data_IF_640912028763
#
_entry.id   IF_640912028763
#
_cell.length_a   1.000
_cell.length_b   1.000
_cell.length_c   1.000
_cell.angle_alpha   90.00
_cell.angle_beta   90.00
_cell.angle_gamma   90.00
#
_symmetry.space_group_name_H-M   'P 1'
#
loop_
_entity.id
_entity.type
_entity.pdbx_description
1 polymer ?
#
# COMPACT_ATOMS: atom_id res chain seq x y z
N UNK A 1 -34.95 -14.68 -92.75
CA UNK A 1 -35.35 -14.02 -91.82
C UNK A 1 -35.05 -14.16 -90.53
N UNK A 2 -34.14 -13.50 -89.68
CA UNK A 2 -34.27 -13.41 -88.35
C UNK A 2 -34.55 -13.31 -87.36
N UNK A 3 -34.36 -14.36 -86.10
CA UNK A 3 -32.81 -13.33 -85.54
C UNK A 3 -33.13 -14.84 -84.32
N UNK A 4 -31.68 -14.90 -83.90
CA UNK A 4 -31.11 -14.84 -82.57
C UNK A 4 -31.39 -15.46 -81.24
N UNK A 5 -30.49 -16.35 -80.61
CA UNK A 5 -29.78 -16.34 -79.88
C UNK A 5 -30.12 -15.36 -78.70
N UNK A 6 -30.56 -15.51 -77.14
CA UNK A 6 -29.50 -16.17 -76.72
C UNK A 6 -29.31 -16.95 -75.17
N UNK A 7 -28.54 -18.12 -74.49
CA UNK A 7 -28.84 -18.57 -73.55
C UNK A 7 -27.07 -18.51 -72.91
N UNK A 8 -27.21 -18.25 -71.65
CA UNK A 8 -26.57 -18.41 -71.29
C UNK A 8 -25.48 -16.71 -70.75
N UNK A 9 -26.10 -16.15 -69.66
CA UNK A 9 -24.91 -15.88 -68.50
C UNK A 9 -25.46 -14.39 -68.07
N UNK A 10 -26.32 -15.13 -67.03
CA UNK A 10 -25.81 -14.95 -65.30
C UNK A 10 -24.51 -14.43 -65.18
N UNK A 11 -24.68 -13.50 -64.85
CA UNK A 11 -23.98 -12.38 -63.39
C UNK A 11 -23.86 -11.63 -63.93
N UNK A 12 -25.02 -10.12 -63.92
CA UNK A 12 -25.06 -8.73 -63.43
C UNK A 12 -25.19 -8.33 -62.44
N UNK A 13 -24.23 -7.41 -62.02
CA UNK A 13 -23.65 -7.49 -60.58
C UNK A 13 -24.74 -6.52 -59.60
N UNK A 14 -25.91 -6.75 -60.05
CA UNK A 14 -27.21 -6.11 -59.48
C UNK A 14 -27.29 -6.60 -58.05
N UNK A 15 -27.36 -7.80 -57.63
CA UNK A 15 -27.60 -8.85 -56.66
C UNK A 15 -26.46 -8.58 -55.73
N UNK A 16 -25.45 -7.93 -55.75
CA UNK A 16 -24.51 -7.26 -54.81
C UNK A 16 -24.75 -5.70 -54.90
N UNK A 17 -25.63 -4.92 -55.41
CA UNK A 17 -25.61 -3.56 -55.04
C UNK A 17 -26.81 -3.00 -54.18
N UNK A 18 -27.59 -4.64 -54.51
CA UNK A 18 -29.02 -4.54 -53.70
C UNK A 18 -29.07 -4.68 -52.61
N UNK A 19 -27.69 -5.44 -52.11
CA UNK A 19 -27.96 -6.07 -50.63
C UNK A 19 -26.52 -5.04 -50.20
N UNK A 20 -25.57 -4.04 -50.80
CA UNK A 20 -24.88 -2.73 -50.20
C UNK A 20 -26.27 -1.68 -50.22
N UNK A 21 -27.42 -1.84 -50.21
CA UNK A 21 -28.47 -0.93 -50.09
C UNK A 21 -28.82 -1.09 -48.73
N UNK A 22 -28.01 -2.36 -48.24
CA UNK A 22 -28.45 -2.10 -46.48
C UNK A 22 -28.31 -1.23 -45.83
N UNK A 23 -29.17 -0.66 -45.97
CA UNK A 23 -29.62 0.82 -44.81
C UNK A 23 -28.53 1.65 -44.76
N UNK A 24 -28.16 2.64 -45.33
CA UNK A 24 -27.51 3.66 -44.68
C UNK A 24 -27.58 3.78 -43.25
N UNK A 25 -29.32 3.86 -42.81
CA UNK A 25 -30.03 4.07 -41.69
C UNK A 25 -29.59 2.92 -40.46
N UNK A 26 -29.25 1.92 -40.75
CA UNK A 26 -28.48 0.78 -40.03
C UNK A 26 -26.75 0.66 -40.10
N UNK A 27 -26.71 0.95 -40.61
CA UNK A 27 -24.87 1.42 -40.28
C UNK A 27 -24.81 2.67 -40.06
N UNK A 28 -25.57 3.44 -40.23
CA UNK A 28 -25.67 4.91 -39.04
C UNK A 28 -25.94 4.66 -37.91
N UNK A 29 -27.34 3.75 -37.48
CA UNK A 29 -27.44 3.42 -36.31
C UNK A 29 -26.37 2.21 -35.76
N UNK A 30 -25.83 1.61 -36.49
CA UNK A 30 -24.79 0.82 -36.17
C UNK A 30 -23.57 1.50 -35.28
N UNK A 31 -22.78 2.03 -35.97
CA UNK A 31 -22.38 3.49 -35.57
C UNK A 31 -22.16 4.51 -34.36
N UNK A 32 -23.54 4.71 -34.25
CA UNK A 32 -24.37 5.56 -33.28
C UNK A 32 -24.19 4.68 -31.97
N UNK A 33 -24.55 3.35 -31.96
CA UNK A 33 -24.45 2.74 -31.22
C UNK A 33 -23.16 2.18 -30.36
N UNK A 34 -22.51 1.99 -31.14
CA UNK A 34 -21.28 1.77 -31.21
C UNK A 34 -20.52 3.01 -30.48
N UNK A 35 -20.91 4.03 -31.46
CA UNK A 35 -20.25 5.58 -30.50
C UNK A 35 -20.97 5.84 -29.21
N UNK A 36 -22.35 5.32 -28.81
CA UNK A 36 -22.49 5.23 -27.40
C UNK A 36 -22.14 4.65 -26.40
N UNK A 37 -21.98 3.34 -27.25
CA UNK A 37 -21.47 2.35 -25.96
C UNK A 37 -19.94 2.79 -25.65
N UNK A 38 -19.02 3.21 -26.64
CA UNK A 38 -17.54 3.44 -26.32
C UNK A 38 -17.86 5.07 -25.34
N UNK A 39 -18.67 5.72 -25.61
CA UNK A 39 -18.98 6.89 -24.20
C UNK A 39 -19.25 6.47 -23.10
N UNK A 40 -20.39 4.84 -22.98
CA UNK A 40 -20.56 4.79 -22.17
C UNK A 40 -19.61 3.86 -21.42
N UNK A 41 -18.66 3.40 -21.91
CA UNK A 41 -17.28 2.71 -21.44
C UNK A 41 -16.44 3.93 -21.07
N UNK A 42 -16.57 4.77 -22.04
CA UNK A 42 -15.25 5.86 -21.48
C UNK A 42 -15.61 7.08 -20.67
N UNK A 43 -16.65 7.36 -20.51
CA UNK A 43 -17.06 7.86 -19.33
C UNK A 43 -16.75 7.69 -18.35
N UNK A 44 -16.99 6.54 -17.55
CA UNK A 44 -16.78 5.84 -16.58
C UNK A 44 -15.30 5.67 -16.55
N UNK A 45 -14.37 5.13 -17.25
CA UNK A 45 -13.09 5.36 -17.21
C UNK A 45 -12.44 6.40 -16.95
N UNK A 46 -12.93 7.22 -17.73
CA UNK A 46 -12.21 8.95 -17.84
C UNK A 46 -12.09 9.14 -16.59
N UNK A 47 -13.37 9.38 -15.83
CA UNK A 47 -14.27 9.52 -14.27
C UNK A 47 -13.24 8.83 -13.87
N UNK A 48 -13.00 7.53 -13.50
CA UNK A 48 -12.23 6.74 -12.50
C UNK A 48 -10.59 7.36 -12.73
N UNK A 49 -10.10 7.15 -14.41
CA UNK A 49 -8.64 8.06 -14.37
C UNK A 49 -8.55 9.65 -13.66
N UNK A 50 -9.66 10.53 -14.03
CA UNK A 50 -9.23 11.57 -13.73
C UNK A 50 -9.89 11.67 -12.24
N UNK A 51 -10.55 10.95 -11.53
CA UNK A 51 -10.58 10.87 -10.15
C UNK A 51 -10.01 10.06 -9.31
N UNK A 52 -9.08 8.77 -9.96
CA UNK A 52 -8.27 8.39 -8.98
C UNK A 52 -7.12 9.32 -8.81
N UNK A 53 -6.51 10.03 -9.48
CA UNK A 53 -5.21 11.43 -9.71
C UNK A 53 -5.57 12.13 -8.65
N UNK A 54 -6.90 12.46 -7.94
CA UNK A 54 -7.64 13.38 -6.97
C UNK A 54 -8.27 12.47 -6.08
N UNK A 55 -7.75 11.25 -5.56
CA UNK A 55 -8.30 10.63 -4.56
C UNK A 55 -8.31 11.47 -3.00
N UNK A 56 -6.70 12.44 -3.01
CA UNK A 56 -6.92 13.66 -1.96
C UNK A 56 -7.63 14.50 -1.68
N UNK A 57 -8.34 14.93 -3.18
CA UNK A 57 -9.63 16.11 -2.92
C UNK A 57 -10.66 15.69 -2.98
N UNK A 58 -10.90 14.18 -2.74
CA UNK A 58 -12.51 14.15 -2.71
C UNK A 58 -12.27 13.49 -1.19
N UNK A 59 -11.00 13.09 -0.74
CA UNK A 59 -11.12 12.69 0.92
C UNK A 59 -11.66 14.41 1.66
N UNK A 60 -10.96 15.63 0.77
CA UNK A 60 -11.37 16.74 1.66
C UNK A 60 -12.65 17.12 2.00
N UNK A 61 -13.24 16.51 0.49
CA UNK A 61 -14.79 16.36 0.30
C UNK A 61 -15.93 15.36 0.92
N UNK A 62 -15.75 14.32 0.84
CA UNK A 62 -16.57 13.97 1.07
C UNK A 62 -16.04 13.05 2.94
N UNK A 63 -15.18 13.32 3.36
CA UNK A 63 -14.69 13.18 4.87
C UNK A 63 -15.06 11.39 4.97
N UNK A 64 -14.77 10.48 3.67
CA UNK A 64 -14.71 9.21 3.80
C UNK A 64 -13.84 8.29 4.29
N UNK A 65 -13.01 9.37 3.52
CA UNK A 65 -11.20 8.13 3.87
C UNK A 65 -10.86 8.79 5.18
N UNK A 66 -11.37 9.95 5.78
CA UNK A 66 -11.40 9.69 7.26
C UNK A 66 -11.74 8.67 8.17
N UNK A 67 -13.00 8.14 7.60
CA UNK A 67 -13.72 7.30 8.12
C UNK A 67 -13.12 5.78 8.53
N UNK A 68 -13.32 5.30 6.21
CA UNK A 68 -12.88 4.12 5.80
C UNK A 68 -11.01 3.74 5.65
N UNK A 69 -10.24 4.56 5.67
CA UNK A 69 -9.12 4.21 5.44
C UNK A 69 -8.42 4.53 6.41
N UNK A 70 -8.70 4.57 8.12
CA UNK A 70 -8.11 3.75 9.37
C UNK A 70 -8.86 2.27 9.30
N UNK A 71 -10.21 1.90 8.84
CA UNK A 71 -10.36 0.42 8.80
C UNK A 71 -10.15 -0.09 8.05
N UNK A 72 -9.83 0.45 6.55
CA UNK A 72 -9.20 -0.73 5.85
C UNK A 72 -7.64 -0.87 6.16
N UNK A 73 -7.18 0.05 6.78
CA UNK A 73 -5.69 -0.25 7.39
C UNK A 73 -5.50 -1.66 8.38
N UNK A 74 -6.89 -0.78 9.11
CA UNK A 74 -7.05 -1.89 10.55
C UNK A 74 -7.44 -3.07 10.00
N UNK A 75 -8.58 -3.78 8.64
CA UNK A 75 -8.70 -4.71 8.47
C UNK A 75 -7.11 -5.60 7.77
N UNK A 76 -6.58 -4.65 6.77
CA UNK A 76 -5.27 -5.34 6.79
C UNK A 76 -4.40 -5.55 7.52
N UNK A 77 -4.14 -4.89 8.30
CA UNK A 77 -3.55 -5.40 9.66
C UNK A 77 -3.95 -6.19 10.56
N UNK A 78 -5.00 -6.42 10.71
CA UNK A 78 -5.98 -7.65 11.86
C UNK A 78 -5.81 -8.83 10.79
N UNK A 79 -5.94 -9.25 9.68
CA UNK A 79 -6.26 -10.45 8.59
C UNK A 79 -4.77 -11.26 8.64
N UNK A 80 -3.59 -10.56 8.77
CA UNK A 80 -2.66 -11.53 8.24
C UNK A 80 -1.18 -10.71 9.07
N UNK A 81 -0.24 -11.96 9.60
CA UNK A 81 0.91 -11.54 10.15
C UNK A 81 1.47 -10.80 9.49
N UNK A 82 1.90 -9.57 10.95
CA UNK A 82 2.33 -7.90 10.26
C UNK A 82 3.49 -7.89 10.46
N UNK A 83 4.42 -7.97 9.25
CA UNK A 83 5.45 -7.27 9.66
C UNK A 83 5.71 -5.72 9.64
N UNK A 84 5.94 -5.17 10.52
CA UNK A 84 6.90 -3.39 10.72
C UNK A 84 8.21 -3.44 10.37
N UNK A 85 8.82 -2.60 9.34
CA UNK A 85 9.96 -2.19 9.19
C UNK A 85 10.34 -1.31 9.46
N UNK A 86 11.54 -0.46 9.80
CA UNK A 86 12.50 0.93 9.46
C UNK A 86 13.51 0.97 9.72
N UNK A 87 14.15 1.06 8.54
CA UNK A 87 15.85 1.69 8.54
C UNK A 87 15.75 2.89 9.19
N UNK A 88 16.64 3.08 10.51
CA UNK A 88 17.01 4.10 10.82
C UNK A 88 18.56 4.33 10.50
N UNK A 89 18.79 5.78 9.77
CA UNK A 89 20.36 6.47 9.39
C UNK A 89 20.53 7.54 10.34
N UNK A 90 21.23 7.64 11.36
CA UNK A 90 21.11 8.67 12.51
C UNK A 90 23.39 9.17 12.03
N UNK A 91 23.04 10.54 11.84
CA UNK A 91 24.72 10.98 11.27
C UNK A 91 25.02 12.14 12.16
N UNK A 92 26.24 12.54 12.67
CA UNK A 92 26.56 13.42 13.56
C UNK A 92 26.12 14.89 13.05
N UNK A 93 25.77 14.81 12.20
CA UNK A 93 25.40 16.77 11.23
C UNK A 93 24.34 16.43 11.91
N UNK A 94 23.33 15.63 11.87
CA UNK A 94 21.60 15.80 11.83
C UNK A 94 21.34 15.91 13.23
N UNK A 95 20.58 16.98 13.49
CA UNK A 95 19.57 16.88 14.59
C UNK A 95 18.61 15.75 14.75
N UNK A 96 19.12 14.83 15.91
CA UNK A 96 17.92 13.78 15.37
C UNK A 96 16.93 14.14 16.51
N UNK A 97 15.64 13.88 15.92
CA UNK A 97 14.57 14.43 16.51
C UNK A 97 13.77 12.71 16.98
N UNK A 98 13.17 12.67 17.83
CA UNK A 98 12.22 11.56 18.57
C UNK A 98 11.70 11.10 17.42
N UNK A 99 11.23 12.04 17.12
CA UNK A 99 9.70 11.38 15.88
C UNK A 99 11.04 10.87 14.63
N UNK A 100 12.24 10.68 14.32
CA UNK A 100 12.89 9.88 13.41
C UNK A 100 13.24 8.66 13.90
N UNK A 101 13.02 8.27 15.38
CA UNK A 101 13.83 6.92 15.96
C UNK A 101 12.66 6.10 16.33
N UNK A 102 11.34 6.46 16.09
CA UNK A 102 10.29 5.35 16.73
C UNK A 102 10.15 4.70 15.07
N UNK A 103 9.56 3.38 15.49
CA UNK A 103 8.86 2.42 14.73
C UNK A 103 7.41 2.47 15.32
N UNK A 104 5.94 2.41 14.55
CA UNK A 104 5.07 2.30 14.86
C UNK A 104 4.54 0.85 14.44
N UNK A 105 3.94 -0.01 15.31
CA UNK A 105 3.25 -1.06 15.07
C UNK A 105 2.11 -1.38 16.17
N UNK A 106 0.96 -1.83 15.07
CA UNK A 106 -0.70 -2.32 16.02
C UNK A 106 -0.16 -3.76 16.62
N UNK A 107 0.01 -4.48 17.86
CA UNK A 107 -0.33 -5.49 18.55
C UNK A 107 -1.35 -5.57 19.80
N UNK A 108 -2.15 -6.96 19.68
CA UNK A 108 -3.18 -7.24 20.75
C UNK A 108 -2.29 -7.57 21.65
N UNK A 109 -2.69 -7.79 22.91
CA UNK A 109 -1.79 -8.34 24.43
C UNK A 109 -1.56 -9.63 23.97
N UNK A 110 -2.96 -10.66 23.37
CA UNK A 110 -2.50 -12.05 22.86
C UNK A 110 -1.36 -12.42 21.99
N UNK A 111 -1.31 -11.55 21.17
CA UNK A 111 -0.53 -11.60 19.66
C UNK A 111 1.00 -11.60 20.35
N UNK A 112 1.56 -13.02 19.59
CA UNK A 112 2.95 -12.90 19.63
C UNK A 112 4.00 -12.19 18.96
N UNK A 113 4.45 -11.28 19.69
CA UNK A 113 5.43 -9.99 19.43
C UNK A 113 7.49 -10.49 19.43
N UNK A 114 7.45 -10.42 18.08
CA UNK A 114 9.13 -10.80 18.11
C UNK A 114 9.62 -9.27 17.14
N UNK A 115 10.85 -9.26 17.88
CA UNK A 115 11.45 -7.92 17.54
C UNK A 115 12.96 -8.16 16.82
N UNK A 116 13.29 -7.36 15.69
CA UNK A 116 14.60 -8.42 15.59
C UNK A 116 15.54 -6.95 14.94
N UNK A 117 16.81 -6.27 15.32
CA UNK A 117 17.37 -5.24 15.38
C UNK A 117 18.77 -6.10 14.88
N UNK A 118 19.43 -4.67 14.15
CA UNK A 118 20.50 -4.89 13.88
C UNK A 118 21.07 -3.45 13.76
N UNK A 119 22.32 -3.42 14.21
CA UNK A 119 23.09 -2.19 14.46
C UNK A 119 24.55 -1.83 14.01
N UNK A 120 24.85 -0.98 13.37
CA UNK A 120 26.55 -0.92 13.16
C UNK A 120 26.44 0.69 12.83
N UNK A 121 27.72 1.11 13.04
CA UNK A 121 28.52 2.30 13.56
C UNK A 121 29.73 2.54 12.49
N UNK A 122 29.47 3.88 11.87
CA UNK A 122 31.08 4.15 11.02
C UNK A 122 31.67 4.76 12.16
N UNK A 123 32.78 4.63 12.85
CA UNK A 123 33.12 5.33 13.97
C UNK A 123 33.51 4.66 15.27
N UNK A 124 33.20 5.20 16.55
CA UNK A 124 33.05 5.00 17.36
C UNK A 124 31.58 4.20 17.79
N UNK A 125 30.99 3.00 18.31
CA UNK A 125 29.69 3.03 18.38
C UNK A 125 29.27 3.57 19.96
N UNK A 126 27.99 4.02 19.57
CA UNK A 126 27.41 5.11 20.81
C UNK A 126 26.38 4.38 21.25
N UNK A 127 26.50 4.47 22.46
CA UNK A 127 25.49 4.04 23.66
C UNK A 127 23.97 4.09 22.70
N UNK A 128 23.36 3.21 22.67
CA UNK A 128 21.73 2.97 22.80
C UNK A 128 20.90 2.58 23.47
N UNK A 129 19.91 2.49 23.59
CA UNK A 129 18.72 2.25 24.75
C UNK A 129 17.48 2.10 23.65
N UNK A 130 17.20 0.75 23.95
CA UNK A 130 16.20 0.21 23.14
C UNK A 130 14.90 0.46 23.93
N UNK A 131 13.65 1.14 23.29
CA UNK A 131 12.54 1.29 23.89
C UNK A 131 11.34 0.91 23.30
N UNK A 132 10.43 0.33 24.20
CA UNK A 132 9.02 -0.12 23.91
C UNK A 132 8.01 0.73 24.52
N UNK A 133 7.30 1.70 23.71
CA UNK A 133 6.63 2.48 24.25
C UNK A 133 7.60 3.91 25.21
N UNK A 134 7.30 3.41 26.30
CA UNK A 134 8.17 4.59 27.36
C UNK A 134 9.33 3.43 28.61
N UNK A 135 8.96 2.45 27.72
CA UNK A 135 9.71 1.37 29.01
C UNK A 135 11.33 1.08 28.53
N UNK A 136 12.38 1.07 29.17
CA UNK A 136 13.45 0.19 28.22
C UNK A 136 13.68 -0.89 28.67
N UNK A 137 13.74 -2.04 27.16
CA UNK A 137 13.81 -3.83 27.06
C UNK A 137 14.81 -3.37 27.28
N UNK A 138 16.01 -2.66 26.35
CA UNK A 138 17.41 -3.26 26.70
C UNK A 138 18.19 -2.10 26.27
N UNK A 139 19.99 -2.16 26.42
CA UNK A 139 20.56 -1.52 26.86
C UNK A 139 21.83 -1.34 26.12
N UNK A 140 22.70 -1.50 24.57
CA UNK A 140 23.52 -1.93 24.33
C UNK A 140 25.02 -1.00 24.14
N UNK A 141 25.85 -1.21 24.38
CA UNK A 141 27.30 -0.14 24.21
C UNK A 141 27.94 -1.16 22.75
N UNK A 142 27.66 -1.80 21.96
CA UNK A 142 28.88 -2.36 21.52
C UNK A 142 27.66 -2.61 19.89
N UNK A 143 28.06 -2.85 18.77
CA UNK A 143 27.24 -3.44 17.51
C UNK A 143 27.00 -4.36 17.66
N UNK A 144 25.95 -5.41 16.60
CA UNK A 144 25.37 -6.34 16.90
C UNK A 144 24.47 -6.69 15.31
N UNK A 145 24.73 -7.46 15.12
CA UNK A 145 24.67 -7.89 13.38
C UNK A 145 22.85 -8.89 13.29
N UNK A 146 22.49 -9.29 14.77
CA UNK A 146 20.91 -9.77 15.40
C UNK A 146 21.17 -10.21 16.61
N UNK A 147 20.13 -9.19 17.10
CA UNK A 147 19.64 -8.78 18.42
C UNK A 147 17.73 -9.49 18.34
N UNK A 148 17.45 -10.22 18.37
CA UNK A 148 16.59 -11.27 18.76
C UNK A 148 15.55 -11.42 19.54
N UNK A 149 14.49 -10.65 20.17
CA UNK A 149 13.43 -10.99 21.16
C UNK A 149 12.23 -11.25 21.10
N UNK A 150 11.92 -11.91 21.33
CA UNK A 150 10.01 -11.84 22.02
C UNK A 150 9.69 -10.88 22.89
N UNK A 151 8.78 -9.85 22.27
CA UNK A 151 8.60 -8.94 23.48
C UNK A 151 7.13 -9.08 24.06
N UNK A 152 6.34 -10.18 23.49
CA UNK A 152 5.00 -10.14 24.23
C UNK A 152 4.73 -10.08 25.66
N UNK A 153 5.35 -10.40 26.62
CA UNK A 153 5.03 -10.25 27.89
C UNK A 153 5.44 -8.82 28.02
N UNK A 154 6.39 -8.21 27.48
CA UNK A 154 6.65 -6.95 27.53
C UNK A 154 5.49 -5.94 26.95
N UNK A 155 4.70 -6.47 26.48
CA UNK A 155 3.56 -5.25 26.26
C UNK A 155 2.65 -5.15 26.78
N UNK A 156 2.53 -6.18 27.93
CA UNK A 156 1.27 -6.17 28.70
C UNK A 156 2.02 -5.22 29.98
N UNK A 157 3.41 -4.87 30.39
CA UNK A 157 4.00 -4.37 30.98
C UNK A 157 4.63 -2.78 30.93
N UNK A 158 4.37 -2.48 29.30
CA UNK A 158 4.45 -1.49 28.55
C UNK A 158 3.54 -0.66 27.89
N UNK A 159 2.39 0.08 28.64
CA UNK A 159 1.57 -0.06 27.97
C UNK A 159 1.13 1.28 26.98
N UNK A 160 1.35 1.23 25.92
CA UNK A 160 1.01 2.55 25.35
C UNK A 160 0.13 3.31 25.13
N UNK A 161 0.26 4.69 24.76
CA UNK A 161 -0.54 6.15 25.01
C UNK A 161 -1.68 6.30 24.40
N UNK A 162 -1.68 4.82 23.35
CA UNK A 162 -2.89 4.76 22.34
C UNK A 162 -3.32 2.96 22.52
N UNK A 163 -4.83 2.99 22.69
CA UNK A 163 -4.80 1.41 22.94
C UNK A 163 -4.16 0.26 21.27
N UNK A 164 -3.44 -0.61 21.48
CA UNK A 164 -2.99 -1.37 21.01
C UNK A 164 -1.97 -1.03 20.09
N UNK A 165 -1.53 0.35 19.58
CA UNK A 165 -0.34 1.12 19.11
C UNK A 165 0.97 1.23 19.90
N UNK A 166 1.62 0.39 19.67
CA UNK A 166 2.71 0.36 20.32
C UNK A 166 3.94 0.64 19.63
N UNK A 167 4.91 1.26 20.05
CA UNK A 167 6.05 2.55 19.44
C UNK A 167 7.00 1.73 19.78
N UNK A 168 8.16 1.61 18.98
CA UNK A 168 9.67 1.01 19.32
C UNK A 168 10.74 2.18 18.74
N UNK A 169 11.13 2.59 20.12
CA UNK A 169 11.95 4.09 19.86
C UNK A 169 13.22 3.62 20.35
N UNK A 170 14.58 4.15 19.78
CA UNK A 170 15.97 3.90 19.87
C UNK A 170 16.12 5.12 20.32
N UNK A 171 16.31 5.63 21.81
CA UNK A 171 17.59 6.53 22.19
C UNK A 171 18.64 6.34 22.08
N UNK A 172 19.18 7.75 21.86
CA UNK A 172 20.95 7.89 21.94
C UNK A 172 21.28 8.83 23.62
N UNK A 173 21.49 7.81 24.45
CA UNK A 173 21.40 9.29 25.66
C UNK A 173 22.49 9.94 25.65
N UNK A 174 23.40 9.96 24.66
CA UNK A 174 24.64 10.93 25.19
C UNK A 174 24.58 11.36 23.65
N UNK A 175 23.54 11.68 22.27
CA UNK A 175 23.57 11.52 20.78
C UNK A 175 24.44 10.26 20.43
N UNK A 176 24.70 10.66 19.31
CA UNK A 176 25.74 9.47 17.96
C UNK A 176 27.40 10.18 18.20
N UNK A 177 27.24 11.39 18.39
CA UNK A 177 28.80 11.57 18.59
C UNK A 177 29.20 11.56 17.65
N UNK A 178 30.44 11.83 17.06
CA UNK A 178 30.85 12.07 15.37
C UNK A 178 31.41 10.56 15.05
N UNK A 179 29.82 9.95 14.90
CA UNK A 179 29.85 8.46 14.34
C UNK A 179 28.34 8.50 13.43
N UNK A 180 28.28 7.88 12.56
CA UNK A 180 27.22 7.65 11.53
C UNK A 180 26.67 6.10 11.94
N UNK A 181 25.50 6.09 12.39
CA UNK A 181 24.91 5.09 12.71
C UNK A 181 23.92 4.44 12.11
N UNK A 182 23.64 3.09 11.43
CA UNK A 182 22.94 2.52 10.84
C UNK A 182 22.15 1.20 11.44
N UNK A 183 20.96 1.47 11.82
CA UNK A 183 19.90 0.82 12.66
C UNK A 183 18.80 0.12 11.75
N UNK A 184 19.05 -1.42 11.84
CA UNK A 184 17.54 -2.10 10.83
C UNK A 184 16.99 -2.84 11.94
N UNK A 185 15.56 -2.21 11.50
CA UNK A 185 14.72 -3.06 13.02
C UNK A 185 13.19 -3.61 11.95
N UNK A 186 12.89 -4.89 12.59
CA UNK A 186 11.66 -5.37 12.17
C UNK A 186 11.10 -6.14 13.23
N UNK A 187 9.85 -5.74 12.83
CA UNK A 187 8.85 -6.15 14.41
C UNK A 187 8.03 -6.98 13.65
N UNK A 188 7.77 -8.54 14.18
CA UNK A 188 6.81 -9.49 13.64
C UNK A 188 5.49 -9.73 14.56
N UNK A 189 4.64 -9.32 13.98
CA UNK A 189 3.26 -9.49 14.85
C UNK A 189 2.59 -11.27 14.60
N UNK A 190 2.77 -12.02 15.03
CA UNK A 190 1.68 -13.63 14.52
C UNK A 190 0.85 -14.11 15.64
N UNK A 191 0.07 -14.71 14.98
CA UNK A 191 -1.21 -14.94 15.52
C UNK A 191 -1.78 -14.15 16.05
N UNK A 192 -2.37 -13.53 15.31
CA UNK A 192 -3.79 -12.37 14.86
C UNK A 192 -4.73 -13.93 14.85
N UNK A 193 -5.41 -13.82 16.08
CA UNK A 193 -6.55 -14.75 16.25
C UNK A 193 -7.85 -14.06 15.86
N UNK A 194 -8.57 -14.10 15.35
CA UNK A 194 -9.99 -13.64 15.12
C UNK A 194 -10.83 -14.08 16.19
N UNK A 195 -11.22 -12.74 17.22
CA UNK A 195 -12.39 -13.47 18.19
C UNK A 195 -13.62 -13.58 17.14
N UNK A 196 -14.25 -15.24 16.76
CA UNK A 196 -15.28 -15.15 15.72
C UNK A 196 -16.41 -14.37 16.46
N UNK A 197 -16.50 -13.35 15.19
CA UNK A 197 -17.86 -12.76 15.52
C UNK A 197 -19.01 -13.00 14.91
#
# INVERSE_FOLDING_TARGET
>A
MDPAEPSKNDKTPAKLFENIKLDFNTIKIVLLTAAVLLVLLAAPMVFILKHFVTFDQLDDYLGVTKSVGPKILHTILEDFDSGYSKNFLFDSDKAISSADTALLFHALAHEKVTMSVTAHAIGAFPKIVLKLNNCVIDTRAEEFHIFEREVTADLERCSPDEPNLHSFKIDFPNGVGKSTVEIRCVVLVNNRIRPHI
#
